data_IF_405748617362
#
_entry.id   IF_405748617362
#
_cell.length_a   1.000
_cell.length_b   1.000
_cell.length_c   1.000
_cell.angle_alpha   90.00
_cell.angle_beta   90.00
_cell.angle_gamma   90.00
#
_symmetry.space_group_name_H-M   'P 1'
#
loop_
_entity.id
_entity.type
_entity.pdbx_description
1 polymer ?
#
# COMPACT_ATOMS: atom_id res chain seq x y z
N UNK A 1 1.02 35.19 11.09
CA UNK A 1 2.37 34.24 11.03
C UNK A 1 2.41 32.89 10.03
N UNK A 2 1.24 32.22 11.09
CA UNK A 2 1.32 30.41 11.06
C UNK A 2 1.00 29.84 9.12
N UNK A 3 -0.31 30.86 9.11
CA UNK A 3 -0.94 30.74 8.07
C UNK A 3 0.01 30.92 6.85
N UNK A 4 0.33 31.94 6.76
CA UNK A 4 1.33 32.88 5.40
C UNK A 4 2.41 31.53 4.81
N UNK A 5 3.12 31.30 6.15
CA UNK A 5 4.29 30.22 6.15
C UNK A 5 3.36 28.69 5.23
N UNK A 6 2.21 28.23 5.24
CA UNK A 6 1.62 27.30 4.81
C UNK A 6 1.72 27.33 3.38
N UNK A 7 0.93 28.68 2.78
CA UNK A 7 0.71 28.76 1.34
C UNK A 7 1.79 29.01 0.80
N UNK A 8 2.91 29.53 1.53
CA UNK A 8 4.82 29.92 0.77
C UNK A 8 5.00 28.42 0.75
N UNK A 9 4.78 27.57 1.85
CA UNK A 9 5.57 26.38 1.29
C UNK A 9 5.20 25.46 0.10
N UNK A 10 3.47 25.53 0.49
CA UNK A 10 2.62 24.67 -0.52
C UNK A 10 2.49 25.17 -1.98
N UNK A 11 2.63 26.91 -2.32
CA UNK A 11 3.14 27.05 -3.33
C UNK A 11 4.81 26.76 -3.72
N UNK A 12 5.49 26.95 -2.66
CA UNK A 12 6.86 26.56 -2.83
C UNK A 12 7.26 25.42 -3.49
N UNK A 13 6.39 24.26 -2.63
CA UNK A 13 6.55 22.83 -3.49
C UNK A 13 6.23 22.25 -4.63
N UNK A 14 4.66 23.29 -5.16
CA UNK A 14 4.54 23.16 -6.55
C UNK A 14 4.95 23.97 -7.45
N UNK A 15 6.03 24.81 -7.27
CA UNK A 15 7.33 25.45 -8.06
C UNK A 15 7.78 24.63 -8.14
N UNK A 16 8.65 23.77 -7.23
CA UNK A 16 9.50 23.03 -7.18
C UNK A 16 9.56 22.11 -7.84
N UNK A 17 8.14 21.29 -8.24
CA UNK A 17 7.84 20.19 -9.65
C UNK A 17 8.11 20.68 -10.71
N UNK A 18 8.06 22.15 -11.33
CA UNK A 18 8.30 22.20 -12.44
C UNK A 18 9.66 22.04 -12.96
N UNK A 19 11.10 21.95 -11.73
CA UNK A 19 12.36 21.65 -12.09
C UNK A 19 13.54 20.33 -11.69
N UNK A 20 12.19 19.47 -12.33
CA UNK A 20 12.63 17.55 -11.98
C UNK A 20 14.06 17.43 -12.74
N UNK A 21 14.46 18.51 -13.37
CA UNK A 21 15.82 18.54 -14.43
C UNK A 21 17.40 18.95 -13.59
N UNK A 22 16.99 19.83 -12.49
CA UNK A 22 18.12 19.98 -11.30
C UNK A 22 18.61 19.40 -10.24
N UNK A 23 19.38 18.01 -10.48
CA UNK A 23 19.46 17.42 -9.34
C UNK A 23 20.49 17.97 -8.42
N UNK A 24 19.97 19.00 -7.35
CA UNK A 24 20.12 19.16 -6.09
C UNK A 24 20.09 18.10 -5.09
N UNK A 25 21.80 17.99 -4.08
CA UNK A 25 21.44 17.02 -2.98
C UNK A 25 19.99 17.69 -2.00
N UNK A 26 20.13 18.96 -1.86
CA UNK A 26 19.14 19.62 -1.04
C UNK A 26 17.37 19.83 -1.34
N UNK A 27 17.28 19.57 -2.72
CA UNK A 27 15.99 19.75 -3.10
C UNK A 27 15.88 17.79 -3.45
N UNK A 28 16.58 16.81 -3.51
CA UNK A 28 16.19 15.68 -3.72
C UNK A 28 15.87 14.88 -2.22
N UNK A 29 16.82 15.30 -0.94
CA UNK A 29 16.20 15.44 0.26
C UNK A 29 14.53 15.40 0.13
N UNK A 30 14.41 17.08 0.20
CA UNK A 30 13.33 17.76 0.22
C UNK A 30 12.15 16.44 -0.49
N UNK A 31 12.31 16.28 -1.84
CA UNK A 31 11.52 15.34 -2.61
C UNK A 31 11.35 14.07 -1.97
N UNK A 32 12.27 13.44 -1.66
CA UNK A 32 12.53 12.30 -0.81
C UNK A 32 11.71 11.75 0.68
N UNK A 33 11.41 13.35 0.98
CA UNK A 33 10.43 13.46 2.65
C UNK A 33 8.78 13.60 1.81
N UNK A 34 8.91 14.99 0.94
CA UNK A 34 7.63 15.07 0.28
C UNK A 34 7.14 13.55 -0.15
N UNK A 35 7.56 12.87 -1.05
CA UNK A 35 7.01 11.59 -1.22
C UNK A 35 6.71 10.14 -0.76
N UNK A 36 8.18 10.42 0.87
CA UNK A 36 7.59 9.30 1.22
C UNK A 36 6.55 10.00 2.29
N UNK A 37 5.24 9.03 2.99
CA UNK A 37 4.77 8.72 3.66
C UNK A 37 4.65 9.59 5.47
N UNK A 38 5.54 10.36 5.05
CA UNK A 38 6.62 11.29 6.12
C UNK A 38 5.35 11.81 7.19
N UNK A 39 5.23 11.55 8.75
CA UNK A 39 4.98 13.05 9.25
C UNK A 39 5.21 14.62 9.29
N UNK A 40 4.49 15.11 9.61
CA UNK A 40 4.49 16.43 9.62
C UNK A 40 5.20 17.13 10.19
N UNK A 41 5.73 16.43 11.64
CA UNK A 41 6.83 16.47 11.95
C UNK A 41 8.72 15.98 11.52
N UNK A 42 8.14 14.89 10.99
CA UNK A 42 9.48 14.35 10.18
C UNK A 42 9.90 15.58 8.89
N UNK A 43 8.47 15.55 8.43
CA UNK A 43 9.12 16.59 7.27
C UNK A 43 9.39 17.99 7.94
N UNK A 44 9.12 18.87 8.44
CA UNK A 44 9.67 19.91 9.59
C UNK A 44 11.13 19.32 9.99
N UNK A 45 11.64 18.40 10.71
CA UNK A 45 12.52 18.12 11.11
C UNK A 45 13.81 18.23 9.72
N UNK A 46 12.90 17.68 8.51
CA UNK A 46 14.06 17.58 7.37
C UNK A 46 14.31 19.23 6.87
N UNK A 47 13.32 19.38 6.80
CA UNK A 47 13.35 21.29 6.42
C UNK A 47 14.35 22.25 7.20
N UNK A 48 14.33 21.67 8.54
CA UNK A 48 14.71 22.64 9.56
C UNK A 48 16.47 22.45 9.84
N UNK A 49 16.97 21.38 8.97
CA UNK A 49 18.40 20.57 8.89
C UNK A 49 19.24 21.48 7.59
N UNK A 50 19.92 22.66 7.92
CA UNK A 50 20.79 22.92 7.66
C UNK A 50 21.62 22.78 6.58
N UNK A 51 22.57 21.32 7.30
CA UNK A 51 23.36 20.23 6.85
C UNK A 51 22.99 19.84 5.77
N UNK A 52 23.39 19.52 4.53
CA UNK A 52 22.56 18.78 3.41
C UNK A 52 22.72 17.42 3.57
N UNK A 53 24.12 16.90 4.19
CA UNK A 53 24.50 15.64 4.19
C UNK A 53 23.13 14.85 5.20
N UNK A 54 23.30 15.86 6.56
CA UNK A 54 22.06 15.40 7.46
C UNK A 54 20.93 15.30 6.86
N UNK A 55 20.48 16.31 6.04
CA UNK A 55 19.27 16.41 5.89
C UNK A 55 18.85 14.83 5.05
N UNK A 56 19.99 14.58 4.15
CA UNK A 56 19.73 13.44 2.99
C UNK A 56 19.70 11.89 3.59
N UNK A 57 20.35 12.05 5.14
CA UNK A 57 20.24 10.80 5.97
C UNK A 57 18.95 10.96 6.87
N UNK A 58 18.32 12.14 7.04
CA UNK A 58 16.58 11.83 7.62
C UNK A 58 16.21 11.51 6.52
N UNK A 59 16.24 11.67 5.63
CA UNK A 59 15.13 12.04 4.32
C UNK A 59 15.50 10.31 4.20
N UNK A 60 16.82 9.84 3.87
CA UNK A 60 16.95 8.29 3.53
C UNK A 60 16.48 7.40 4.56
N UNK A 61 16.24 7.33 5.89
CA UNK A 61 15.71 6.79 6.96
C UNK A 61 14.26 6.62 6.94
N UNK A 62 13.12 7.69 6.35
CA UNK A 62 12.12 8.20 6.33
C UNK A 62 11.78 7.04 5.49
N UNK A 63 12.24 7.17 4.29
CA UNK A 63 11.85 6.30 3.09
C UNK A 63 12.49 4.81 3.08
N UNK A 64 13.82 4.44 3.51
CA UNK A 64 13.58 2.96 4.14
C UNK A 64 12.49 2.18 5.17
N UNK A 65 12.02 3.38 5.63
CA UNK A 65 10.70 2.78 6.81
C UNK A 65 9.68 2.36 5.82
N UNK A 66 8.97 3.47 5.00
CA UNK A 66 8.11 3.55 4.25
C UNK A 66 8.39 2.41 3.11
N UNK A 67 9.70 2.23 2.73
CA UNK A 67 9.75 1.10 1.67
C UNK A 67 9.48 -0.32 2.06
N UNK A 68 9.80 -0.54 3.92
CA UNK A 68 9.61 -2.02 4.60
C UNK A 68 7.76 -2.08 4.95
N UNK A 69 7.24 -0.92 5.15
CA UNK A 69 5.48 -0.86 5.18
C UNK A 69 5.29 -1.19 3.80
N UNK A 70 5.92 -1.05 2.78
CA UNK A 70 5.18 -0.98 1.11
C UNK A 70 5.36 -2.76 0.99
N UNK A 71 6.47 -3.36 1.48
CA UNK A 71 6.82 -4.71 1.33
C UNK A 71 5.57 -5.67 2.29
N UNK A 72 5.93 -5.25 3.24
CA UNK A 72 5.01 -5.51 4.13
C UNK A 72 3.47 -5.82 3.39
N UNK A 73 2.85 -4.64 3.58
CA UNK A 73 1.71 -4.40 2.19
C UNK A 73 1.24 -5.68 1.26
N UNK A 74 2.34 -5.73 0.67
CA UNK A 74 2.19 -6.23 -0.84
C UNK A 74 2.07 -7.82 -0.46
N UNK A 75 2.84 -7.98 0.26
CA UNK A 75 3.08 -9.24 1.28
C UNK A 75 1.75 -10.02 1.76
N UNK A 76 0.92 -8.93 2.08
CA UNK A 76 -0.36 -8.94 2.58
C UNK A 76 -1.35 -9.08 1.47
N UNK A 77 -1.26 -8.05 0.37
CA UNK A 77 -2.40 -8.17 -0.31
C UNK A 77 -1.85 -9.73 -1.22
N UNK A 78 -1.02 -9.45 -1.77
CA UNK A 78 -0.47 -11.12 -2.16
C UNK A 78 -1.16 -12.53 -1.43
N UNK A 79 -1.04 -12.55 -0.15
CA UNK A 79 -1.86 -13.80 0.65
C UNK A 79 -3.21 -13.56 0.51
N UNK A 80 -4.07 -12.50 0.62
CA UNK A 80 -5.06 -12.46 0.57
C UNK A 80 -5.79 -12.85 -1.28
N UNK A 81 -5.01 -12.28 -2.03
CA UNK A 81 -5.38 -12.62 -3.24
C UNK A 81 -5.21 -14.13 -3.20
N UNK A 82 -4.20 -14.66 -2.89
CA UNK A 82 -3.99 -16.23 -3.32
C UNK A 82 -5.27 -16.98 -2.45
N UNK A 83 -5.61 -16.61 -1.23
CA UNK A 83 -6.62 -17.30 -0.25
C UNK A 83 -8.11 -17.03 -1.03
N UNK A 84 -8.42 -15.59 -1.81
CA UNK A 84 -9.54 -15.31 -2.09
C UNK A 84 -9.83 -16.17 -3.57
N UNK A 85 -8.58 -15.79 -4.46
CA UNK A 85 -8.88 -16.98 -5.65
C UNK A 85 -8.78 -18.48 -5.91
N UNK A 86 -8.64 -19.14 -3.86
CA UNK A 86 -8.71 -20.77 -3.99
C UNK A 86 -10.13 -20.58 -3.37
N UNK A 87 -10.53 -20.04 -2.63
CA UNK A 87 -12.12 -19.92 -2.44
C UNK A 87 -12.77 -20.00 -3.18
N UNK A 88 -12.59 -18.64 -3.98
CA UNK A 88 -13.73 -18.99 -5.09
C UNK A 88 -13.60 -19.94 -6.13
N UNK A 89 -12.17 -20.46 -6.36
CA UNK A 89 -12.34 -21.81 -7.32
C UNK A 89 -13.27 -22.91 -6.50
N UNK A 90 -12.88 -23.09 -5.72
CA UNK A 90 -13.80 -24.01 -4.66
C UNK A 90 -14.88 -23.69 -4.97
N UNK A 91 -15.70 -22.88 -4.26
CA UNK A 91 -17.03 -22.31 -4.19
C UNK A 91 -17.55 -22.43 -6.00
N UNK A 92 -17.08 -22.08 -7.31
CA UNK A 92 -17.54 -22.54 -8.35
C UNK A 92 -17.21 -24.22 -8.61
N UNK A 93 -16.83 -24.43 -8.18
CA UNK A 93 -16.79 -26.50 -8.48
C UNK A 93 -17.70 -26.65 -7.88
N UNK A 94 -17.81 -26.32 -6.61
CA UNK A 94 -19.52 -27.07 -5.60
C UNK A 94 -20.02 -26.46 -6.65
N UNK A 95 -20.66 -25.67 -6.54
CA UNK A 95 -22.17 -25.09 -7.88
C UNK A 95 -21.93 -25.69 -8.64
N UNK A 96 -21.32 -25.84 -9.49
CA UNK A 96 -20.93 -26.71 -11.10
C UNK A 96 -21.55 -28.57 -10.51
N UNK A 97 -20.60 -29.06 -9.62
CA UNK A 97 -20.98 -30.54 -8.79
C UNK A 97 -22.56 -30.61 -8.66
N UNK A 98 -23.00 -29.34 -7.50
CA UNK A 98 -24.51 -29.09 -7.61
C UNK A 98 -25.29 -29.49 -8.92
N UNK A 99 -25.46 -28.70 -9.84
CA UNK A 99 -26.14 -28.27 -11.16
C UNK A 99 -26.21 -29.69 -11.85
N UNK A 100 -24.35 -30.25 -11.75
CA UNK A 100 -24.47 -31.65 -12.67
C UNK A 100 -25.29 -32.65 -11.48
N UNK A 101 -25.16 -32.57 -10.43
CA UNK A 101 -26.04 -33.69 -9.40
C UNK A 101 -27.75 -33.29 -9.74
N UNK A 102 -28.32 -32.15 -9.72
CA UNK A 102 -29.60 -31.99 -9.94
C UNK A 102 -29.85 -32.59 -11.62
N UNK A 103 -28.93 -32.54 -12.46
CA UNK A 103 -29.42 -32.77 -14.32
C UNK A 103 -29.49 -34.24 -14.45
N UNK A 104 -28.51 -35.08 -13.41
CA UNK A 104 -28.42 -36.21 -13.27
C UNK A 104 -29.67 -36.88 -12.18
N UNK A 105 -30.16 -36.28 -11.60
CA UNK A 105 -31.86 -36.33 -10.95
C UNK A 105 -31.18 -37.05 -9.62
N UNK A 106 -30.18 -36.86 -9.24
CA UNK A 106 -29.58 -37.33 -7.54
C UNK A 106 -29.78 -36.78 -6.34
N UNK A 107 -31.04 -35.94 -6.72
CA UNK A 107 -31.18 -35.08 -5.48
C UNK A 107 -31.53 -35.62 -4.15
N UNK A 108 -31.32 -37.03 -4.07
CA UNK A 108 -31.97 -37.81 -3.06
C UNK A 108 -31.43 -38.71 -2.13
N UNK A 109 -29.69 -38.20 -1.92
CA UNK A 109 -28.75 -39.37 -1.63
C UNK A 109 -28.22 -38.59 0.13
N UNK A 110 -28.31 -37.15 0.12
CA UNK A 110 -27.48 -37.02 1.41
C UNK A 110 -28.18 -37.07 2.20
N UNK A 111 -29.68 -37.71 2.76
CA UNK A 111 -30.24 -37.48 4.11
C UNK A 111 -30.54 -39.07 4.50
N UNK A 112 -30.63 -39.95 4.12
CA UNK A 112 -30.47 -41.16 3.96
C UNK A 112 -28.87 -41.96 4.94
N UNK A 113 -28.09 -41.49 4.84
CA UNK A 113 -26.39 -41.98 5.47
C UNK A 113 -26.43 -41.58 6.60
N UNK A 114 -27.18 -40.79 7.68
CA UNK A 114 -26.85 -40.33 8.92
C UNK A 114 -27.87 -41.01 10.01
N UNK A 115 -28.27 -42.08 9.63
CA UNK A 115 -29.59 -42.75 10.64
C UNK A 115 -29.16 -44.39 10.64
N UNK A 116 -28.27 -44.76 10.13
CA UNK A 116 -28.21 -46.06 10.15
C UNK A 116 -26.52 -46.23 10.98
N UNK A 117 -26.71 -46.88 11.83
CA UNK A 117 -25.83 -47.28 13.25
C UNK A 117 -25.47 -46.41 13.44
#
# INVERSE_FOLDING_TARGET
MRITMFITIQYSNFLKLQHIGDFNYARLADFGAAISGANQLQCQQVLEELDVHKRLQLTLEIVKKEMEISKIQESIAKAIEEKISGEQRRYLLNEQLKAIKKELGLETDDKTALSAK
#
